data_IF_842654615002
#
_entry.id   IF_842654615002
#
_cell.length_a   1.000
_cell.length_b   1.000
_cell.length_c   1.000
_cell.angle_alpha   90.00
_cell.angle_beta   90.00
_cell.angle_gamma   90.00
#
_symmetry.space_group_name_H-M   'P 1'
#
loop_
_entity.id
_entity.type
_entity.pdbx_description
1 polymer ?
#
# COMPACT_ATOMS: atom_id res chain seq x y z
N UNK A 1 1.94 -15.32 -24.34
CA UNK A 1 1.91 -16.32 -24.18
C UNK A 1 2.65 -16.52 -22.77
N UNK A 2 2.49 -15.48 -21.76
CA UNK A 2 2.85 -15.23 -20.68
C UNK A 2 2.72 -15.69 -19.34
N UNK A 3 3.66 -16.16 -18.91
CA UNK A 3 3.98 -16.21 -17.14
C UNK A 3 3.59 -15.34 -16.26
N UNK A 4 3.06 -15.14 -15.44
CA UNK A 4 3.22 -13.84 -14.64
C UNK A 4 3.45 -14.78 -13.43
N UNK A 5 4.19 -13.77 -11.97
CA UNK A 5 4.42 -14.15 -11.37
C UNK A 5 3.40 -13.09 -10.12
N UNK A 6 2.69 -13.69 -9.26
CA UNK A 6 1.88 -12.64 -8.48
C UNK A 6 2.67 -12.75 -6.98
N UNK A 7 3.42 -12.05 -6.19
CA UNK A 7 3.90 -11.72 -5.05
C UNK A 7 2.46 -11.67 -3.49
N UNK A 8 2.43 -12.63 -2.76
CA UNK A 8 1.43 -12.47 -1.41
C UNK A 8 2.28 -12.67 -0.54
N UNK A 9 1.73 -11.97 0.59
CA UNK A 9 2.33 -11.49 1.72
C UNK A 9 1.39 -12.21 2.92
N UNK A 10 1.97 -12.87 3.74
CA UNK A 10 0.83 -13.05 4.72
C UNK A 10 1.02 -11.92 6.31
N UNK A 11 0.62 -11.55 6.37
CA UNK A 11 0.23 -10.55 7.36
C UNK A 11 -0.80 -10.14 7.94
N UNK A 12 -0.91 -9.47 9.66
CA UNK A 12 -1.64 -9.40 10.85
C UNK A 12 -2.85 -8.61 10.09
N UNK A 13 -4.33 -9.16 10.28
CA UNK A 13 -5.10 -8.57 9.37
C UNK A 13 -5.54 -7.28 10.15
N UNK A 14 -6.05 -7.07 9.20
CA UNK A 14 -6.91 -5.12 9.47
C UNK A 14 -7.59 -5.10 10.16
N UNK A 15 -8.35 -6.38 10.84
CA UNK A 15 -9.43 -5.66 11.65
C UNK A 15 -8.97 -6.14 12.96
N UNK A 16 -7.21 -6.50 13.17
CA UNK A 16 -7.02 -6.54 14.63
C UNK A 16 -5.99 -5.47 14.43
N UNK A 17 -6.37 -4.57 15.48
CA UNK A 17 -5.37 -3.71 16.80
C UNK A 17 -4.42 -4.68 17.00
N UNK A 18 -3.27 -4.32 16.50
CA UNK A 18 -1.56 -4.52 16.94
C UNK A 18 -1.19 -4.05 18.43
N UNK A 19 -0.38 -4.61 18.79
CA UNK A 19 0.63 -4.33 20.08
C UNK A 19 1.82 -4.81 20.37
N UNK A 20 2.57 -4.12 20.72
CA UNK A 20 4.10 -3.99 21.14
C UNK A 20 4.26 -4.90 21.67
N UNK A 21 5.07 -6.14 21.53
CA UNK A 21 5.91 -6.94 22.95
C UNK A 21 6.37 -5.80 24.03
N UNK A 22 6.13 -6.87 24.94
CA UNK A 22 6.86 -5.83 26.22
C UNK A 22 8.30 -5.66 26.45
N UNK A 23 8.92 -6.83 25.90
CA UNK A 23 10.01 -6.65 25.24
C UNK A 23 10.87 -5.19 24.31
N UNK A 24 9.87 -4.48 23.46
CA UNK A 24 10.06 -3.76 22.43
C UNK A 24 10.80 -4.43 21.22
N UNK A 25 11.29 -6.10 21.24
CA UNK A 25 11.56 -6.64 20.05
C UNK A 25 10.68 -6.55 18.76
N UNK A 26 9.60 -6.15 18.98
CA UNK A 26 8.31 -6.12 17.63
C UNK A 26 7.08 -5.66 17.93
N UNK A 27 6.37 -6.82 17.40
CA UNK A 27 4.73 -6.36 17.53
C UNK A 27 4.24 -8.55 18.26
N UNK A 28 3.53 -8.12 18.70
CA UNK A 28 2.92 -9.69 19.15
C UNK A 28 1.97 -9.89 17.67
N UNK A 29 2.53 -11.59 17.54
CA UNK A 29 2.03 -12.12 16.57
C UNK A 29 1.74 -13.80 16.86
N UNK A 30 1.40 -13.61 18.32
CA UNK A 30 0.78 -15.04 18.78
C UNK A 30 -0.27 -15.07 19.26
N UNK A 31 -1.59 -15.98 18.29
CA UNK A 31 -3.06 -15.80 18.68
C UNK A 31 -3.28 -14.91 17.97
N UNK A 32 -2.60 -13.98 16.83
CA UNK A 32 -3.36 -12.97 16.20
C UNK A 32 -3.54 -13.86 14.84
N UNK A 33 -5.15 -13.41 14.62
CA UNK A 33 -5.63 -13.91 12.99
C UNK A 33 -4.89 -12.84 11.82
N UNK A 34 -4.33 -13.88 10.94
CA UNK A 34 -3.29 -13.37 9.73
C UNK A 34 -4.54 -13.16 8.43
N UNK A 35 -4.30 -12.63 7.72
CA UNK A 35 -5.04 -12.50 5.88
C UNK A 35 -3.62 -12.78 5.31
N UNK A 36 -4.73 -12.39 3.84
CA UNK A 36 -3.30 -11.77 2.35
C UNK A 36 -3.31 -10.15 2.88
N UNK A 37 -2.67 -9.98 2.55
CA UNK A 37 -2.23 -8.29 2.27
C UNK A 37 -3.58 -8.01 1.60
N UNK A 38 -3.96 -6.74 1.90
CA UNK A 38 -4.89 -5.92 0.60
C UNK A 38 -4.60 -5.93 -0.64
N UNK A 39 -3.31 -4.81 -0.96
CA UNK A 39 -3.00 -4.86 -1.81
C UNK A 39 -2.18 -5.90 -2.85
N UNK A 40 -1.85 -7.15 -2.15
CA UNK A 40 -1.51 -8.62 -2.59
C UNK A 40 -3.10 -9.24 -3.50
N UNK A 41 -4.03 -9.28 -2.85
CA UNK A 41 -5.59 -9.24 -3.04
C UNK A 41 -5.53 -8.58 -3.99
N UNK A 42 -5.65 -7.41 -4.66
CA UNK A 42 -5.86 -6.80 -5.78
C UNK A 42 -4.91 -7.24 -7.23
N UNK A 43 -3.34 -6.97 -6.22
CA UNK A 43 -2.76 -7.82 -7.31
C UNK A 43 -2.77 -9.43 -8.39
N UNK A 44 -3.53 -10.29 -7.11
CA UNK A 44 -4.09 -11.23 -7.37
C UNK A 44 -5.02 -11.46 -8.39
N UNK A 45 -6.06 -10.62 -8.16
CA UNK A 45 -6.85 -10.10 -8.94
C UNK A 45 -6.71 -9.71 -10.47
N UNK A 46 -6.00 -8.80 -10.68
CA UNK A 46 -5.85 -8.24 -11.68
C UNK A 46 -5.29 -8.61 -12.97
N UNK A 47 -4.02 -9.97 -11.59
CA UNK A 47 -3.71 -11.27 -12.59
C UNK A 47 -4.45 -11.90 -13.43
N UNK A 48 -5.76 -12.42 -12.49
CA UNK A 48 -6.54 -13.25 -13.11
C UNK A 48 -7.67 -12.40 -14.09
N UNK A 49 -7.99 -11.51 -13.86
CA UNK A 49 -8.53 -10.27 -15.17
C UNK A 49 -7.67 -10.60 -16.55
N UNK A 50 -6.47 -10.83 -16.34
CA UNK A 50 -5.57 -9.97 -17.43
C UNK A 50 -5.79 -11.97 -18.05
N UNK A 51 -5.62 -12.62 -17.46
CA UNK A 51 -6.02 -14.40 -18.00
C UNK A 51 -6.96 -14.70 -18.63
N UNK A 52 -8.45 -13.99 -17.67
CA UNK A 52 -9.54 -14.04 -18.38
C UNK A 52 -9.83 -13.45 -19.41
N UNK A 53 -9.12 -12.29 -19.57
CA UNK A 53 -8.64 -11.47 -21.28
C UNK A 53 -7.87 -11.91 -22.30
N UNK A 54 -7.24 -13.58 -21.72
CA UNK A 54 -6.50 -13.87 -22.59
C UNK A 54 -5.30 -13.44 -22.90
N UNK A 55 -4.77 -12.66 -22.10
CA UNK A 55 -3.88 -11.83 -22.23
C UNK A 55 -2.49 -12.69 -21.69
N UNK A 56 -2.64 -13.27 -21.01
CA UNK A 56 -1.39 -14.10 -20.08
C UNK A 56 -1.71 -15.70 -19.87
N UNK A 57 -1.13 -16.79 -19.65
CA UNK A 57 -1.24 -17.74 -19.85
C UNK A 57 -1.88 -18.69 -18.09
N UNK A 58 -0.97 -18.00 -17.69
CA UNK A 58 -0.58 -18.79 -16.21
C UNK A 58 -0.14 -17.80 -15.05
N UNK A 59 -0.85 -17.73 -14.23
CA UNK A 59 -0.63 -17.16 -12.70
C UNK A 59 -0.08 -17.92 -11.77
N UNK A 60 1.10 -17.39 -10.78
CA UNK A 60 1.86 -18.07 -9.93
C UNK A 60 1.94 -17.50 -8.97
N UNK A 61 1.48 -17.69 -8.06
CA UNK A 61 0.94 -16.76 -6.71
C UNK A 61 2.52 -17.27 -6.07
N UNK A 62 3.40 -16.50 -5.88
CA UNK A 62 4.62 -16.55 -4.85
C UNK A 62 4.21 -16.43 -3.33
N UNK A 63 4.29 -16.86 -2.56
CA UNK A 63 4.89 -16.37 -0.89
C UNK A 63 6.33 -16.80 -0.37
N UNK A 64 6.66 -15.78 0.15
CA UNK A 64 7.95 -16.48 1.56
C UNK A 64 7.89 -16.26 3.21
N UNK A 65 8.14 -17.33 2.97
CA UNK A 65 7.93 -17.31 5.07
C UNK A 65 7.93 -18.84 5.24
N UNK A 66 7.16 -18.58 6.50
CA UNK A 66 7.49 -20.37 7.45
C UNK A 66 5.85 -21.21 6.44
N UNK A 67 5.75 -21.95 7.27
CA UNK A 67 4.95 -22.69 6.84
C UNK A 67 3.41 -22.35 6.41
N UNK A 68 2.80 -21.75 7.83
CA UNK A 68 1.22 -20.90 7.59
C UNK A 68 1.24 -20.38 6.43
N UNK A 69 2.49 -19.97 5.75
CA UNK A 69 2.30 -18.62 4.21
C UNK A 69 1.62 -19.72 3.43
N UNK A 70 1.61 -21.00 3.40
CA UNK A 70 0.90 -21.79 3.03
C UNK A 70 -0.51 -21.27 2.30
N UNK A 71 -1.48 -21.14 3.70
CA UNK A 71 -2.91 -20.95 3.71
C UNK A 71 -2.95 -18.97 2.95
N UNK A 72 -2.57 -18.63 2.64
CA UNK A 72 -2.15 -17.26 2.15
C UNK A 72 -2.08 -17.48 0.15
N UNK A 73 -1.56 -18.19 0.18
CA UNK A 73 -1.52 -19.08 -1.13
C UNK A 73 -2.60 -19.74 -1.50
N UNK A 74 -3.15 -20.61 -0.69
CA UNK A 74 -4.65 -21.39 -1.02
C UNK A 74 -5.45 -20.35 -1.52
N UNK A 75 -5.64 -19.24 -1.10
CA UNK A 75 -6.21 -17.55 -0.92
C UNK A 75 -6.15 -17.18 -2.34
N UNK A 76 -4.85 -17.09 -2.78
CA UNK A 76 -5.01 -16.16 -4.26
C UNK A 76 -4.58 -17.76 -5.01
N UNK A 77 -5.16 -19.08 -5.19
CA UNK A 77 -5.34 -19.88 -5.42
C UNK A 77 -6.93 -20.43 -5.79
N UNK A 78 -7.86 -20.31 -4.68
CA UNK A 78 -8.97 -19.50 -4.30
C UNK A 78 -9.29 -18.49 -5.46
N UNK A 79 -8.86 -16.97 -5.69
CA UNK A 79 -9.17 -16.49 -6.14
C UNK A 79 -8.91 -16.33 -7.53
N UNK A 80 -7.88 -17.51 -8.04
CA UNK A 80 -8.17 -17.59 -9.81
C UNK A 80 -6.70 -17.99 -9.87
N UNK A 81 -5.40 -18.13 -9.11
CA UNK A 81 -3.93 -18.47 -9.77
C UNK A 81 -4.27 -19.75 -9.84
N UNK A 82 -3.23 -20.14 -10.71
CA UNK A 82 -3.09 -21.51 -11.43
C UNK A 82 -2.29 -22.62 -10.34
N UNK A 83 -1.18 -22.10 -10.49
CA UNK A 83 -0.21 -22.93 -9.12
C UNK A 83 0.22 -21.57 -8.04
N UNK A 84 0.64 -22.30 -7.00
CA UNK A 84 1.79 -21.67 -5.73
C UNK A 84 3.18 -22.20 -5.95
N UNK A 85 4.04 -21.19 -5.38
CA UNK A 85 5.44 -21.24 -5.00
C UNK A 85 5.21 -20.74 -3.50
N UNK A 86 5.32 -21.78 -2.45
CA UNK A 86 5.90 -21.28 -1.21
C UNK A 86 7.57 -21.45 -1.61
N UNK A 87 8.03 -20.31 -0.61
CA UNK A 87 9.68 -19.80 -0.81
C UNK A 87 9.72 -20.36 0.83
N UNK A 88 10.27 -21.54 1.20
CA UNK A 88 10.38 -21.67 2.91
C UNK A 88 11.61 -21.17 3.35
N UNK A 89 11.02 -20.12 4.01
CA UNK A 89 12.06 -18.97 5.31
C UNK A 89 11.22 -19.80 6.45
N UNK A 90 12.10 -19.91 7.59
CA UNK A 90 11.42 -19.89 9.47
C UNK A 90 13.01 -19.44 10.15
N UNK A 91 12.31 -19.39 11.36
CA UNK A 91 12.74 -18.70 12.47
C UNK A 91 14.07 -17.53 12.47
N UNK A 92 15.30 -17.46 12.44
CA UNK A 92 16.10 -15.46 12.32
C UNK A 92 15.79 -15.59 11.17
N UNK A 93 16.07 -15.64 9.78
CA UNK A 93 15.97 -15.56 8.61
C UNK A 93 14.67 -14.77 8.40
N UNK A 94 13.23 -15.24 9.02
CA UNK A 94 12.11 -14.94 8.84
C UNK A 94 11.82 -13.85 9.41
N UNK A 95 12.62 -13.90 10.50
CA UNK A 95 12.62 -12.48 10.99
C UNK A 95 13.26 -11.23 10.60
N UNK A 96 14.55 -11.89 9.95
CA UNK A 96 15.35 -10.36 9.51
C UNK A 96 15.02 -10.34 8.03
N UNK A 97 13.54 -11.04 7.63
CA UNK A 97 13.20 -11.57 5.92
C UNK A 97 12.68 -9.73 5.24
N UNK A 98 13.30 -8.73 4.76
CA UNK A 98 12.89 -7.61 4.70
C UNK A 98 12.75 -7.73 2.67
N UNK A 99 12.68 -6.24 2.20
CA UNK A 99 12.21 -6.21 0.91
C UNK A 99 13.59 -6.74 0.23
N UNK A 100 14.40 -6.57 0.68
CA UNK A 100 16.05 -7.05 -0.29
C UNK A 100 15.68 -8.42 -0.34
N UNK A 101 15.74 -9.12 0.53
CA UNK A 101 15.78 -10.56 0.60
C UNK A 101 14.37 -10.86 -0.59
N UNK A 102 13.39 -10.67 -0.14
CA UNK A 102 12.12 -10.81 -0.90
C UNK A 102 12.44 -10.69 -2.96
N UNK A 103 12.80 -9.38 -2.84
CA UNK A 103 13.31 -8.63 -4.41
C UNK A 103 14.29 -9.87 -5.10
N UNK A 104 15.55 -10.21 -4.21
CA UNK A 104 16.28 -11.22 -4.70
C UNK A 104 15.60 -12.72 -4.98
N UNK A 105 14.52 -12.68 -4.42
CA UNK A 105 13.89 -14.60 -4.56
C UNK A 105 12.77 -14.25 -5.53
N UNK A 106 12.19 -13.26 -5.42
CA UNK A 106 11.30 -12.60 -6.67
C UNK A 106 12.00 -12.88 -8.18
N UNK A 107 13.16 -11.99 -8.21
CA UNK A 107 14.22 -12.27 -9.27
C UNK A 107 14.68 -13.30 -9.99
N UNK A 108 14.86 -14.39 -9.27
CA UNK A 108 15.33 -15.36 -9.42
C UNK A 108 14.20 -16.10 -9.63
N UNK A 109 12.91 -16.40 -8.91
CA UNK A 109 12.04 -17.34 -9.29
C UNK A 109 11.42 -16.44 -11.06
N UNK A 110 12.10 -15.02 -11.05
CA UNK A 110 11.35 -14.56 -12.26
C UNK A 110 11.92 -15.30 -13.52
N UNK A 111 13.17 -15.20 -12.94
CA UNK A 111 14.30 -16.25 -14.45
C UNK A 111 13.98 -17.33 -14.21
N UNK A 112 13.50 -18.30 -13.59
CA UNK A 112 13.43 -19.80 -13.60
C UNK A 112 11.96 -19.94 -14.09
N UNK A 113 11.12 -19.07 -13.96
CA UNK A 113 9.85 -19.71 -14.64
C UNK A 113 9.38 -18.52 -15.79
N UNK A 114 10.51 -18.20 -16.37
CA UNK A 114 10.64 -17.18 -17.60
C UNK A 114 9.51 -16.72 -17.99
N UNK A 115 9.28 -16.10 -16.78
CA UNK A 115 8.24 -14.62 -16.22
C UNK A 115 8.41 -13.68 -17.14
N UNK A 116 7.36 -13.15 -17.60
CA UNK A 116 6.91 -11.91 -18.56
C UNK A 116 6.46 -10.40 -18.03
N UNK A 117 5.94 -11.01 -16.57
CA UNK A 117 5.55 -10.05 -15.92
C UNK A 117 5.95 -10.38 -14.47
N UNK A 118 6.15 -9.58 -13.33
CA UNK A 118 6.09 -9.95 -12.16
C UNK A 118 4.67 -8.52 -11.54
N UNK A 119 4.04 -8.97 -11.05
CA UNK A 119 2.80 -7.95 -10.24
C UNK A 119 2.72 -8.17 -8.87
N UNK A 120 2.97 -7.15 -8.02
CA UNK A 120 2.72 -7.31 -6.49
C UNK A 120 1.72 -6.16 -5.95
N UNK A 121 1.56 -6.09 -4.82
CA UNK A 121 0.98 -5.06 -3.93
C UNK A 121 1.96 -3.84 -4.06
N UNK A 122 1.50 -3.08 -3.99
CA UNK A 122 2.30 -1.19 -3.57
C UNK A 122 2.83 -1.43 -2.26
N UNK A 123 2.53 -1.75 -1.34
CA UNK A 123 3.24 -2.11 0.03
C UNK A 123 2.66 -3.23 0.71
N UNK A 124 3.08 -3.43 2.10
CA UNK A 124 2.34 -4.43 3.21
C UNK A 124 2.25 -3.69 4.00
N UNK A 125 0.98 -4.03 4.97
CA UNK A 125 0.73 -3.30 5.68
C UNK A 125 1.53 -3.81 7.44
N UNK A 126 2.48 -4.67 7.16
CA UNK A 126 2.75 -4.84 8.55
C UNK A 126 4.23 -3.60 8.26
N UNK A 127 5.20 -3.65 7.43
CA UNK A 127 6.41 -2.66 7.33
C UNK A 127 6.20 -1.53 6.65
N UNK A 128 5.01 -1.30 5.51
CA UNK A 128 4.95 -0.35 5.05
C UNK A 128 5.93 0.57 4.08
N UNK A 129 6.78 -0.11 3.66
CA UNK A 129 8.08 0.02 2.98
C UNK A 129 8.12 0.18 1.60
N UNK A 130 7.17 -0.17 1.01
CA UNK A 130 6.60 0.17 -0.38
C UNK A 130 8.39 -0.01 -1.50
N UNK A 131 9.16 -1.12 -1.18
CA UNK A 131 10.50 -0.86 -1.56
C UNK A 131 10.42 -2.57 -2.65
N UNK A 132 10.03 -3.85 -2.00
CA UNK A 132 9.97 -4.73 -2.74
C UNK A 132 9.52 -5.03 -4.38
N UNK A 133 8.98 -4.24 -5.09
CA UNK A 133 8.87 -4.08 -6.44
C UNK A 133 9.65 -3.07 -6.89
N UNK A 134 10.34 -2.12 -6.53
CA UNK A 134 11.38 -1.24 -7.16
C UNK A 134 12.34 -1.79 -6.96
N UNK A 135 12.48 -3.17 -6.01
CA UNK A 135 13.80 -3.42 -6.14
C UNK A 135 14.12 -4.82 -6.49
N UNK A 136 12.53 -5.27 -7.01
CA UNK A 136 12.70 -6.71 -8.15
C UNK A 136 13.18 -6.30 -9.42
N UNK A 137 12.59 -5.27 -9.66
CA UNK A 137 12.28 -4.54 -10.88
C UNK A 137 14.18 -4.14 -11.37
N UNK A 138 14.78 -3.31 -10.43
CA UNK A 138 16.35 -3.01 -10.55
C UNK A 138 17.11 -4.24 -10.41
N UNK A 139 16.81 -4.85 -9.27
CA UNK A 139 17.61 -6.70 -9.81
C UNK A 139 17.09 -7.87 -11.07
N UNK A 140 16.38 -7.05 -11.45
CA UNK A 140 16.35 -7.96 -12.88
C UNK A 140 16.22 -7.08 -14.33
N UNK A 141 16.68 -5.38 -13.59
CA UNK A 141 16.59 -4.50 -15.16
C UNK A 141 15.65 -4.47 -16.17
N UNK A 142 14.13 -4.34 -15.20
CA UNK A 142 13.02 -4.25 -15.82
C UNK A 142 12.23 -2.69 -15.55
N UNK A 143 11.86 -2.41 -16.77
CA UNK A 143 11.10 -1.61 -16.64
C UNK A 143 10.06 -1.58 -15.39
N UNK A 144 9.41 -0.73 -14.61
CA UNK A 144 8.78 -0.77 -13.78
C UNK A 144 6.97 0.14 -13.85
N UNK A 145 6.03 -0.45 -13.07
CA UNK A 145 5.05 0.62 -13.18
C UNK A 145 4.30 0.49 -11.91
N UNK A 146 4.69 1.47 -10.76
CA UNK A 146 4.57 1.62 -9.88
C UNK A 146 3.14 2.24 -9.68
N UNK A 147 2.39 1.86 -8.50
CA UNK A 147 0.80 2.64 -8.19
C UNK A 147 0.00 2.71 -8.68
N UNK A 148 0.22 1.44 -9.63
CA UNK A 148 -1.50 1.06 -11.09
C UNK A 148 -2.24 1.35 -10.21
N UNK A 149 -3.08 2.02 -11.11
CA UNK A 149 -4.80 2.34 -10.69
C UNK A 149 -5.00 1.73 -12.29
N UNK A 150 -4.41 1.53 -13.24
CA UNK A 150 -4.72 1.24 -14.44
C UNK A 150 -3.87 0.44 -14.91
N UNK A 151 -4.20 -1.00 -15.21
CA UNK A 151 -3.26 -1.90 -16.06
C UNK A 151 -3.78 -2.09 -17.75
N UNK A 152 -2.93 -2.23 -18.80
CA UNK A 152 -3.73 -2.16 -20.27
C UNK A 152 -1.90 -3.07 -20.72
N UNK A 153 -2.49 -4.09 -21.46
CA UNK A 153 -1.21 -5.24 -22.13
C UNK A 153 -1.85 -4.99 -23.30
N UNK A 154 -0.39 -4.13 -24.32
CA UNK A 154 -0.63 -4.25 -25.64
C UNK A 154 0.51 -4.68 -26.56
N UNK A 155 0.38 -6.07 -27.05
CA UNK A 155 0.91 -6.73 -27.35
C UNK A 155 2.67 -7.03 -26.28
N UNK A 156 3.67 -6.14 -26.67
CA UNK A 156 4.99 -6.28 -25.66
C UNK A 156 4.99 -5.09 -25.45
N UNK A 157 4.16 -4.42 -24.35
CA UNK A 157 3.93 -3.20 -23.79
C UNK A 157 3.42 -3.23 -22.80
N UNK A 158 3.51 -2.45 -21.59
CA UNK A 158 1.98 -2.47 -20.81
C UNK A 158 1.85 -0.99 -20.42
N UNK A 159 0.72 -0.30 -20.68
CA UNK A 159 0.06 1.00 -20.39
C UNK A 159 0.08 0.87 -19.24
N UNK A 160 0.19 1.60 -18.47
CA UNK A 160 0.23 1.65 -16.73
C UNK A 160 -0.06 3.60 -16.73
N UNK A 161 -1.57 3.60 -16.14
CA UNK A 161 -2.22 4.62 -15.36
C UNK A 161 -1.91 4.38 -13.62
N UNK A 162 -0.67 5.49 -13.32
CA UNK A 162 -0.40 5.83 -11.92
C UNK A 162 -1.05 6.41 -11.02
N UNK A 163 -1.34 6.43 -9.75
CA UNK A 163 -1.36 7.54 -8.75
C UNK A 163 -0.30 8.49 -8.57
N UNK A 164 0.24 9.54 -8.61
CA UNK A 164 0.65 10.66 -8.15
C UNK A 164 1.01 11.59 -7.66
N UNK A 165 1.10 12.34 -6.91
CA UNK A 165 0.40 13.45 -5.95
C UNK A 165 0.18 14.61 -6.65
N UNK A 166 0.44 14.82 -7.69
CA UNK A 166 -0.06 15.17 -8.65
C UNK A 166 -1.87 15.14 -9.31
N UNK A 167 -2.00 13.56 -9.22
CA UNK A 167 -2.82 13.16 -9.50
C UNK A 167 -2.68 11.83 -10.39
N UNK A 168 -3.00 11.68 -12.22
CA UNK A 168 -2.91 10.51 -12.65
C UNK A 168 -1.59 10.89 -13.49
N UNK A 169 -1.17 9.52 -13.60
CA UNK A 169 -0.07 9.80 -14.68
C UNK A 169 0.09 8.61 -15.61
N UNK A 170 0.27 8.62 -17.18
CA UNK A 170 0.10 7.78 -17.70
C UNK A 170 1.46 7.48 -18.24
N UNK A 171 2.00 5.93 -17.92
CA UNK A 171 3.23 5.73 -18.77
C UNK A 171 2.91 4.03 -19.50
N UNK A 172 4.23 4.21 -20.21
CA UNK A 172 4.30 3.02 -21.39
C UNK A 172 5.29 2.31 -20.95
N UNK A 173 5.51 1.01 -20.53
CA UNK A 173 6.67 0.62 -20.20
C UNK A 173 7.20 -1.07 -21.45
N UNK A 174 7.50 -1.10 -21.45
CA UNK A 174 8.44 -2.37 -22.21
C UNK A 174 7.84 -4.07 -21.81
N UNK A 175 7.78 -4.97 -22.22
CA UNK A 175 7.69 -6.35 -21.87
C UNK A 175 9.18 -7.18 -21.87
N UNK A 176 9.30 -7.80 -20.54
CA UNK A 176 9.14 -7.91 -19.51
C UNK A 176 9.38 -6.82 -17.84
N UNK A 177 8.31 -6.67 -17.53
CA UNK A 177 7.76 -5.41 -16.41
C UNK A 177 7.29 -6.27 -15.03
N UNK A 178 7.73 -5.06 -14.05
CA UNK A 178 7.26 -5.19 -12.79
C UNK A 178 6.00 -4.00 -12.77
N UNK A 179 4.78 -4.55 -12.27
CA UNK A 179 3.97 -3.97 -12.01
C UNK A 179 3.33 -4.15 -10.50
N UNK A 180 2.62 -2.62 -9.77
CA UNK A 180 2.38 -2.92 -7.95
C UNK A 180 1.27 -2.34 -7.98
N UNK A 181 0.24 -3.16 -7.62
CA UNK A 181 -1.32 -2.42 -7.82
C UNK A 181 -1.25 -1.50 -6.50
N UNK A 182 -2.18 -0.96 -6.62
CA UNK A 182 -2.77 0.56 -5.51
C UNK A 182 -4.08 0.13 -5.50
N UNK A 183 -4.88 0.42 -3.96
CA UNK A 183 -6.50 0.30 -3.80
C UNK A 183 -7.33 0.61 -4.95
N UNK A 184 -7.05 1.22 -6.23
CA UNK A 184 -8.09 2.07 -7.04
C UNK A 184 -8.29 0.92 -8.28
N UNK A 185 -6.83 0.36 -8.37
CA UNK A 185 -6.95 -0.61 -9.67
C UNK A 185 -7.85 -1.84 -10.24
N UNK A 186 -7.98 -2.46 -8.77
CA UNK A 186 -9.97 -3.51 -9.16
C UNK A 186 -9.93 -3.36 -7.75
N UNK A 187 -11.84 -4.29 -7.69
CA UNK A 187 -12.19 -4.64 -6.38
C UNK A 187 -11.75 -6.50 -6.60
N UNK A 188 -10.99 -6.73 -5.50
CA UNK A 188 -10.84 -8.30 -5.60
C UNK A 188 -12.20 -8.84 -5.63
N UNK A 189 -12.19 -10.07 -6.42
CA UNK A 189 -13.50 -10.88 -6.18
C UNK A 189 -13.17 -11.80 -4.95
N UNK A 190 -14.71 -11.97 -4.48
CA UNK A 190 -14.62 -13.05 -2.87
C UNK A 190 -14.78 -14.62 -3.96
N UNK A 191 -13.84 -15.51 -2.71
CA UNK A 191 -13.46 -16.77 -2.99
C UNK A 191 -15.02 -17.31 -2.31
N UNK A 192 -15.09 -18.21 -3.92
CA UNK A 192 -16.91 -19.11 -3.27
C UNK A 192 -16.11 -20.24 -2.67
N UNK A 193 -16.98 -20.84 -1.76
CA UNK A 193 -16.62 -22.18 -1.30
C UNK A 193 -16.46 -23.04 -2.61
N UNK A 194 -16.90 -23.25 -3.54
CA UNK A 194 -16.16 -24.29 -4.23
C UNK A 194 -14.53 -23.97 -5.02
N UNK A 195 -14.40 -23.00 -5.31
CA UNK A 195 -13.20 -22.38 -5.47
C UNK A 195 -12.06 -22.83 -4.26
N UNK A 196 -12.75 -22.43 -2.97
CA UNK A 196 -12.09 -22.82 -1.90
C UNK A 196 -11.70 -24.16 -1.63
N UNK A 197 -12.67 -24.73 -2.31
CA UNK A 197 -12.30 -26.54 -2.46
C UNK A 197 -11.22 -27.12 -3.29
N UNK A 198 -11.69 -26.68 -4.30
CA UNK A 198 -10.53 -26.76 -5.77
C UNK A 198 -9.25 -26.25 -5.18
N UNK A 199 -8.95 -24.76 -4.74
CA UNK A 199 -7.82 -24.34 -4.46
C UNK A 199 -6.52 -25.31 -3.60
N UNK A 200 -7.48 -26.62 -2.57
CA UNK A 200 -7.09 -27.02 -1.72
C UNK A 200 -6.00 -28.18 -2.49
N UNK A 201 -6.47 -28.90 -3.76
CA UNK A 201 -6.24 -29.57 -4.65
C UNK A 201 -5.16 -29.21 -5.59
N UNK A 202 -4.92 -27.82 -5.93
CA UNK A 202 -3.86 -27.49 -6.57
C UNK A 202 -2.68 -26.99 -5.99
N UNK A 203 -1.34 -27.18 -6.95
CA UNK A 203 -0.04 -27.77 -6.61
C UNK A 203 0.46 -26.35 -6.42
N UNK A 204 0.93 -26.92 -4.99
CA UNK A 204 2.14 -25.63 -4.01
C UNK A 204 3.34 -26.08 -4.38
N UNK A 205 4.14 -25.57 -5.11
CA UNK A 205 6.01 -26.08 -5.34
C UNK A 205 6.45 -25.34 -3.82
N UNK A 206 7.04 -26.79 -3.17
CA UNK A 206 8.12 -25.74 -2.02
C UNK A 206 9.46 -25.36 -2.39
N UNK A 207 10.27 -24.92 -2.50
CA UNK A 207 11.34 -24.41 -2.41
C UNK A 207 12.61 -23.14 -1.54
N UNK A 208 13.60 -24.10 -1.41
CA UNK A 208 14.66 -23.30 -0.43
C UNK A 208 15.27 -21.88 -1.07
N UNK A 209 15.79 -20.58 -0.02
CA UNK A 209 15.92 -19.99 -0.60
C UNK A 209 17.56 -20.15 -1.58
N UNK A 210 17.94 -20.86 -1.14
CA UNK A 210 19.34 -21.86 -1.40
C UNK A 210 19.33 -22.00 -2.90
N UNK A 211 18.17 -23.06 -3.43
CA UNK A 211 18.22 -23.55 -4.44
C UNK A 211 18.07 -22.26 -5.86
N UNK A 212 17.60 -21.52 -5.38
CA UNK A 212 17.41 -20.70 -6.02
C UNK A 212 18.79 -19.63 -6.03
N UNK A 213 19.99 -19.60 -5.82
CA UNK A 213 21.18 -18.99 -5.25
C UNK A 213 20.92 -18.02 -4.66
N UNK A 214 20.20 -17.66 -3.44
CA UNK A 214 20.17 -16.16 -2.85
C UNK A 214 19.98 -16.30 -1.57
N UNK A 215 21.00 -15.34 -1.27
CA UNK A 215 21.61 -15.06 0.28
C UNK A 215 20.50 -14.24 0.92
N UNK A 216 20.35 -14.74 1.99
CA UNK A 216 19.05 -13.86 3.19
C UNK A 216 19.54 -13.09 3.83
N UNK A 217 20.84 -13.18 4.20
CA UNK A 217 21.80 -11.80 5.24
C UNK A 217 21.40 -10.45 4.93
N UNK A 218 20.50 -10.28 6.16
CA UNK A 218 20.37 -8.87 6.24
C UNK A 218 21.41 -7.91 6.79
N UNK A 219 21.46 -6.51 6.14
CA UNK A 219 22.22 -5.39 6.46
C UNK A 219 21.58 -4.64 7.19
N UNK A 220 20.48 -4.62 8.13
CA UNK A 220 19.56 -4.15 8.46
C UNK A 220 18.95 -4.80 9.75
N UNK A 221 18.80 -3.78 10.92
CA UNK A 221 18.64 -4.69 12.11
C UNK A 221 17.34 -3.61 12.98
N UNK A 222 16.42 -4.24 13.42
CA UNK A 222 15.06 -3.83 13.82
C UNK A 222 15.58 -3.52 15.30
N UNK A 223 16.66 -2.73 16.11
CA UNK A 223 16.53 -2.49 17.50
C UNK A 223 15.63 -1.97 18.26
N UNK A 224 14.45 -1.78 18.21
CA UNK A 224 13.50 -1.37 19.06
C UNK A 224 12.04 -0.86 18.33
N UNK A 225 11.07 -1.42 18.78
CA UNK A 225 9.75 -0.87 18.34
C UNK A 225 9.09 -0.01 19.76
N UNK A 226 8.20 0.56 19.65
CA UNK A 226 7.36 1.54 20.37
C UNK A 226 5.94 1.67 19.90
N UNK A 227 5.09 1.74 20.49
CA UNK A 227 3.63 2.51 20.31
C UNK A 227 3.90 3.86 20.31
N UNK A 228 3.23 4.61 19.43
CA UNK A 228 2.96 6.28 19.12
C UNK A 228 2.64 6.75 20.33
N UNK A 229 3.01 8.12 20.31
CA UNK A 229 2.19 8.48 21.70
C UNK A 229 0.60 8.89 21.95
N UNK A 230 -0.22 8.59 22.79
CA UNK A 230 -1.54 8.59 23.12
C UNK A 230 -1.48 10.04 22.35
N UNK A 231 -2.56 10.22 21.35
CA UNK A 231 -3.35 11.31 21.22
C UNK A 231 -3.46 12.31 22.83
N UNK A 232 -3.46 13.26 23.19
CA UNK A 232 -4.16 14.17 23.85
C UNK A 232 -5.59 14.99 23.58
N UNK A 233 -6.33 14.85 24.44
CA UNK A 233 -7.74 15.11 23.81
C UNK A 233 -7.71 16.31 23.19
N UNK A 234 -8.59 17.22 22.73
CA UNK A 234 -8.65 18.40 22.34
C UNK A 234 -9.54 18.69 22.88
N UNK A 235 -9.02 20.41 23.52
CA UNK A 235 -9.91 21.24 23.97
C UNK A 235 -11.18 21.54 23.35
N UNK A 236 -12.19 21.44 23.82
CA UNK A 236 -13.73 21.88 23.24
C UNK A 236 -13.89 23.30 23.39
N UNK A 237 -13.47 24.17 22.52
CA UNK A 237 -14.08 25.87 22.54
C UNK A 237 -15.23 25.64 22.74
N UNK A 238 -15.19 26.38 23.90
CA UNK A 238 -16.80 26.80 24.77
C UNK A 238 -16.99 28.39 24.56
N UNK A 239 -17.56 29.10 23.66
CA UNK A 239 -17.77 30.77 23.77
C UNK A 239 -16.92 31.55 23.22
N UNK A 240 -16.83 31.63 21.82
CA UNK A 240 -15.84 32.72 21.33
C UNK A 240 -17.06 32.95 20.01
N UNK A 241 -17.20 34.29 19.43
CA UNK A 241 -17.78 34.80 18.27
C UNK A 241 -16.97 34.01 17.03
N UNK A 242 -18.22 34.04 15.93
CA UNK A 242 -17.58 33.20 14.56
C UNK A 242 -16.16 32.97 14.30
N UNK A 243 -15.78 34.78 14.29
CA UNK A 243 -14.60 35.08 13.91
C UNK A 243 -13.56 35.11 14.25
N UNK A 244 -13.85 34.80 15.60
CA UNK A 244 -12.77 34.64 16.84
C UNK A 244 -12.25 33.13 16.55
N UNK A 245 -13.53 32.61 16.66
CA UNK A 245 -13.32 30.69 16.73
C UNK A 245 -12.46 30.47 15.47
N UNK A 246 -12.12 31.04 14.02
CA UNK A 246 -11.78 30.67 12.97
C UNK A 246 -10.49 31.14 13.20
N UNK A 247 -9.85 32.20 13.41
CA UNK A 247 -8.48 32.54 13.91
C UNK A 247 -8.04 31.52 14.98
N UNK A 248 -8.92 31.69 15.86
CA UNK A 248 -8.27 30.68 16.59
C UNK A 248 -7.94 29.26 16.40
N UNK A 249 -8.84 28.71 15.78
CA UNK A 249 -8.88 27.30 15.05
C UNK A 249 -7.88 27.46 14.09
N UNK A 250 -7.47 28.22 13.49
CA UNK A 250 -6.32 28.16 12.69
C UNK A 250 -5.31 28.07 13.43
N UNK A 251 -4.91 28.84 14.27
CA UNK A 251 -3.46 28.96 15.20
C UNK A 251 -3.54 27.52 15.65
N UNK A 252 -4.12 27.09 16.32
CA UNK A 252 -4.49 25.80 17.06
C UNK A 252 -4.33 25.27 15.59
N UNK A 253 -4.97 24.86 14.52
CA UNK A 253 -4.42 24.23 13.58
C UNK A 253 -3.14 24.11 12.53
N UNK A 254 -2.74 25.41 12.66
CA UNK A 254 -0.97 25.79 12.49
C UNK A 254 0.08 25.40 13.29
N UNK A 255 -0.14 25.07 14.39
CA UNK A 255 0.90 24.32 15.74
C UNK A 255 1.60 25.54 15.97
N UNK A 256 1.15 26.76 16.26
CA UNK A 256 1.41 27.96 17.08
C UNK A 256 1.32 27.68 18.26
N UNK A 257 2.23 27.43 19.21
CA UNK A 257 3.13 27.24 20.99
C UNK A 257 2.58 28.37 21.22
N UNK A 258 2.55 28.62 22.54
CA UNK A 258 2.51 29.86 23.26
C UNK A 258 3.11 30.52 23.05
N UNK A 259 2.95 32.12 22.25
CA UNK A 259 3.92 33.12 21.95
C UNK A 259 3.71 33.74 23.32
N UNK A 260 5.29 33.47 23.71
CA UNK A 260 6.46 33.76 24.96
C UNK A 260 6.79 35.59 24.06
N UNK A 261 5.77 36.11 23.44
CA UNK A 261 6.53 37.61 23.34
C UNK A 261 5.81 38.67 24.35
N UNK A 262 6.49 39.22 24.65
CA UNK A 262 6.29 40.58 25.66
C UNK A 262 5.00 41.61 24.91
N UNK A 263 4.57 42.62 26.24
CA UNK A 263 3.64 43.17 26.07
C UNK A 263 3.73 44.58 24.91
N UNK A 264 3.05 44.70 23.76
CA UNK A 264 3.11 45.37 22.74
C UNK A 264 1.93 46.48 23.44
N UNK A 265 2.61 47.48 23.79
CA UNK A 265 1.69 48.98 23.75
C UNK A 265 1.21 49.67 23.23
N UNK A 266 -0.21 49.49 23.35
CA UNK A 266 -1.60 50.40 22.64
C UNK A 266 -0.96 51.67 23.25
N UNK A 267 -1.01 52.01 22.03
CA UNK A 267 -1.54 53.79 21.73
C UNK A 267 -2.97 54.63 21.21
N UNK A 268 -3.08 55.30 22.14
CA UNK A 268 -4.14 55.35 22.18
C UNK A 268 -4.92 56.29 20.36
N UNK A 269 -5.97 55.60 20.46
CA UNK A 269 -7.04 56.16 19.54
C UNK A 269 -8.37 56.20 19.93
N UNK A 270 -8.63 57.21 21.08
CA UNK A 270 -10.31 57.22 21.37
C UNK A 270 -11.00 57.99 19.88
N UNK A 271 -12.22 57.20 19.86
CA UNK A 271 -13.52 57.80 19.11
C UNK A 271 -14.87 57.07 19.08
N UNK A 272 -15.78 57.49 19.63
CA UNK A 272 -17.00 56.21 19.70
C UNK A 272 -17.92 56.25 18.67
N UNK A 273 -18.70 55.30 18.62
CA UNK A 273 -19.84 54.90 17.51
C UNK A 273 -19.79 54.56 16.09
N UNK A 274 -21.57 54.00 16.08
CA UNK A 274 -22.40 53.78 16.62
C UNK A 274 -23.02 52.06 16.82
N UNK A 275 -23.90 51.32 17.45
CA UNK A 275 -24.20 50.23 17.46
C UNK A 275 -24.95 50.10 16.06
N UNK A 276 -25.07 48.90 15.39
CA UNK A 276 -26.56 48.33 14.65
C UNK A 276 -27.11 47.05 15.16
N UNK A 277 -28.39 47.77 15.42
CA UNK A 277 -29.11 46.32 15.67
C UNK A 277 -29.23 44.74 14.84
N UNK A 278 -30.44 44.21 15.82
CA UNK A 278 -29.99 42.54 15.63
C UNK A 278 -30.50 42.14 14.34
N UNK A 279 -30.33 41.00 13.41
CA UNK A 279 -31.00 40.21 12.90
C UNK A 279 -29.68 39.68 12.10
N UNK A 280 -30.04 38.40 11.08
CA UNK A 280 -30.73 37.40 11.63
C UNK A 280 -29.78 35.86 11.01
N UNK A 281 -29.89 34.86 11.61
CA UNK A 281 -29.19 33.50 11.61
C UNK A 281 -28.77 32.97 9.92
N UNK A 282 -27.89 33.34 9.75
CA UNK A 282 -27.57 32.19 8.39
C UNK A 282 -27.36 30.97 8.71
N UNK A 283 -28.23 30.37 8.12
CA UNK A 283 -27.68 28.75 8.05
C UNK A 283 -27.31 28.75 6.77
N UNK A 284 -26.13 27.74 6.69
CA UNK A 284 -25.19 27.12 5.37
C UNK A 284 -25.44 25.91 5.34
N UNK A 285 -26.36 25.83 3.84
CA UNK A 285 -26.11 24.50 2.77
C UNK A 285 -24.99 24.46 2.25
N UNK A 286 -24.64 23.21 2.38
CA UNK A 286 -23.15 22.85 1.68
C UNK A 286 -23.39 23.29 -0.27
N UNK A 287 -22.00 23.65 -0.43
CA UNK A 287 -21.54 24.30 -1.59
C UNK A 287 -22.10 22.87 -2.77
N UNK A 288 -22.34 22.85 -3.81
CA UNK A 288 -22.16 21.91 -5.30
C UNK A 288 -20.51 21.74 -5.38
N UNK A 289 -20.99 20.51 -6.44
CA UNK A 289 -19.25 20.06 -7.24
C UNK A 289 -19.20 20.57 -8.37
N UNK A 290 -18.42 21.08 -8.97
CA UNK A 290 -17.43 21.75 -9.49
C UNK A 290 -16.76 20.81 -10.75
N UNK A 291 -17.78 20.79 -12.33
CA UNK A 291 -16.89 20.11 -13.44
C UNK A 291 -15.18 20.55 -14.03
N UNK A 292 -14.97 19.20 -14.57
CA UNK A 292 -14.16 19.31 -15.43
C UNK A 292 -14.11 20.70 -16.43
N UNK A 293 -12.98 21.03 -17.04
CA UNK A 293 -12.69 21.87 -18.24
C UNK A 293 -10.75 21.39 -18.31
N UNK A 294 -10.72 21.25 -19.45
CA UNK A 294 -9.37 21.61 -19.77
C UNK A 294 -7.97 22.23 -20.06
N UNK A 295 -6.86 22.31 -19.81
CA UNK A 295 -6.20 23.24 -19.79
C UNK A 295 -4.67 22.43 -20.28
N UNK A 296 -3.75 22.25 -21.49
CA UNK A 296 -3.02 21.90 -22.03
C UNK A 296 -1.43 22.47 -21.86
N UNK A 297 -0.92 22.09 -21.09
CA UNK A 297 0.61 22.45 -21.28
C UNK A 297 2.23 21.48 -21.85
N UNK A 298 2.80 21.84 -22.21
CA UNK A 298 3.93 21.60 -22.96
C UNK A 298 4.97 21.17 -22.50
N UNK A 299 5.68 20.52 -22.75
CA UNK A 299 7.39 20.09 -22.39
C UNK A 299 8.25 20.05 -21.34
N UNK A 300 9.08 19.15 -21.85
CA UNK A 300 10.54 19.22 -21.26
C UNK A 300 10.76 18.98 -19.76
N UNK A 301 11.54 17.76 -19.09
CA UNK A 301 12.51 16.93 -20.09
C UNK A 301 12.41 15.33 -19.47
#
# INVERSE_FOLDING_TARGET
>A
MARVLVGVKRVIDYAVKIRVKPDHSGVVTDGVKHSMNPFCEIAVEEAVRLKEKKVIKEVVAVSCGPQQVQETIRTALAMGADRGIHVEVSGKDYEALGPLQVSKILAALAKKEEAKMVILGKQAIDDDCNQTGQMTAALLDWPQGTFASEVAVEGDTVKVVREIDGGLETIKINLPAVVTADLRLNTPRYATLPNIMKAKKKKIAKVKPADLGVDLTSRVEVLRVDEPPQRQAGGSGTGVESEECTDTQEGLCLGDGPNQGGPVSHGDWDKPEPEPGPEPLCVCDPAPPVSTESEQWDTVL
#
